data_IF_487251348034
#
_entry.id   IF_487251348034
#
_cell.length_a   1.000
_cell.length_b   1.000
_cell.length_c   1.000
_cell.angle_alpha   90.00
_cell.angle_beta   90.00
_cell.angle_gamma   90.00
#
_symmetry.space_group_name_H-M   'P 1'
#
loop_
_entity.id
_entity.type
_entity.pdbx_description
1 polymer ?
#
# COMPACT_ATOMS: atom_id res chain seq x y z
N UNK A 1 -5.34 -59.52 27.90
CA UNK A 1 -4.15 -58.50 27.62
C UNK A 1 -4.98 -57.67 26.05
N UNK A 2 -5.54 -56.36 26.20
CA UNK A 2 -5.77 -55.53 25.20
C UNK A 2 -4.84 -54.99 24.54
N UNK A 3 -4.80 -55.61 23.17
CA UNK A 3 -3.56 -54.81 22.75
C UNK A 3 -4.51 -53.55 21.61
N UNK A 4 -4.09 -52.81 22.32
CA UNK A 4 -4.13 -51.15 21.75
C UNK A 4 -3.56 -50.73 20.62
N UNK A 5 -3.74 -51.05 19.29
CA UNK A 5 -3.20 -50.53 17.58
C UNK A 5 -3.08 -48.98 17.87
N UNK A 6 -2.23 -48.22 17.84
CA UNK A 6 -1.48 -47.32 17.73
C UNK A 6 -2.16 -46.94 16.14
N UNK A 7 -3.42 -46.36 15.83
CA UNK A 7 -3.69 -45.33 14.60
C UNK A 7 -2.78 -44.45 14.58
N UNK A 8 -1.48 -44.42 13.50
CA UNK A 8 -0.44 -43.36 12.81
C UNK A 8 -1.74 -42.41 12.25
N UNK A 9 -1.23 -41.06 12.92
CA UNK A 9 -2.40 -39.89 12.29
C UNK A 9 -1.90 -39.76 11.09
N UNK A 10 -1.29 -40.08 10.23
CA UNK A 10 -1.13 -40.54 8.48
C UNK A 10 -2.23 -40.91 7.98
N UNK A 11 -2.95 -42.19 8.37
CA UNK A 11 -4.30 -42.58 7.99
C UNK A 11 -5.93 -41.64 7.79
N UNK A 12 -5.51 -40.92 8.63
CA UNK A 12 -7.21 -39.98 8.35
C UNK A 12 -6.89 -38.53 7.30
N UNK A 13 -5.91 -38.21 7.09
CA UNK A 13 -5.92 -37.19 6.31
C UNK A 13 -6.50 -37.46 4.70
N UNK A 14 -6.73 -38.63 4.30
CA UNK A 14 -7.16 -38.93 2.87
C UNK A 14 -8.40 -39.31 2.69
N UNK A 15 -9.35 -38.89 4.17
CA UNK A 15 -10.57 -38.91 3.76
C UNK A 15 -11.61 -37.68 3.52
N UNK A 16 -10.88 -36.54 3.90
CA UNK A 16 -11.16 -34.83 3.30
C UNK A 16 -11.19 -34.45 1.94
N UNK A 17 -11.45 -34.86 0.77
CA UNK A 17 -11.11 -34.47 -0.39
C UNK A 17 -10.55 -32.35 -0.35
N UNK A 18 -9.81 -32.16 -0.18
CA UNK A 18 -8.90 -30.67 0.33
C UNK A 18 -8.20 -31.28 -1.62
N UNK A 19 -8.51 -31.16 -2.55
CA UNK A 19 -8.64 -30.90 -3.91
C UNK A 19 -6.87 -30.16 -3.22
N UNK A 20 -5.68 -30.42 -3.82
CA UNK A 20 -4.13 -30.16 -3.78
C UNK A 20 -4.59 -28.78 -4.97
N UNK A 21 -5.05 -27.80 -4.48
CA UNK A 21 -4.52 -26.48 -4.95
C UNK A 21 -2.92 -26.46 -4.65
N UNK A 22 -2.49 -27.19 -5.63
CA UNK A 22 -0.55 -26.76 -5.75
C UNK A 22 -0.46 -25.10 -5.89
N UNK A 23 -0.55 -24.57 -5.28
CA UNK A 23 -0.19 -23.16 -4.73
C UNK A 23 1.47 -23.35 -6.11
N UNK A 24 1.68 -23.33 -7.21
CA UNK A 24 2.72 -23.32 -8.20
C UNK A 24 3.60 -22.07 -7.37
N UNK A 25 4.59 -22.11 -6.73
CA UNK A 25 5.56 -21.61 -6.31
C UNK A 25 6.15 -21.38 -7.32
N UNK A 26 6.01 -20.46 -7.88
CA UNK A 26 6.52 -19.58 -9.28
C UNK A 26 7.89 -19.15 -8.57
N UNK A 27 9.12 -19.46 -9.13
CA UNK A 27 10.47 -19.21 -8.17
C UNK A 27 10.34 -17.78 -9.00
N UNK A 28 11.32 -17.06 -7.75
CA UNK A 28 11.52 -15.54 -7.73
C UNK A 28 12.35 -15.24 -9.17
N UNK A 29 11.92 -13.79 -10.21
CA UNK A 29 12.88 -13.49 -11.21
C UNK A 29 14.30 -13.64 -10.42
N UNK A 30 15.75 -13.65 -11.45
CA UNK A 30 16.85 -13.90 -11.03
C UNK A 30 17.03 -12.07 -10.81
N UNK A 31 17.28 -11.87 -10.13
CA UNK A 31 18.00 -10.61 -9.31
C UNK A 31 19.92 -10.06 -9.78
N UNK A 32 20.11 -9.15 -10.85
CA UNK A 32 21.47 -9.20 -11.18
C UNK A 32 22.16 -9.04 -9.91
N UNK A 33 23.53 -9.01 -10.66
CA UNK A 33 24.81 -8.97 -9.29
C UNK A 33 25.04 -7.24 -9.57
N UNK A 34 25.22 -6.23 -8.51
CA UNK A 34 25.88 -4.88 -8.80
C UNK A 34 24.62 -4.02 -8.81
N UNK A 35 25.40 -2.90 -9.18
CA UNK A 35 24.57 -1.30 -9.19
C UNK A 35 23.10 -1.53 -10.10
N UNK A 36 22.63 -0.75 -9.58
CA UNK A 36 20.88 -0.19 -10.73
C UNK A 36 21.65 0.66 -11.68
N UNK A 37 21.03 0.43 -13.13
CA UNK A 37 21.20 1.42 -14.26
C UNK A 37 20.90 2.64 -13.67
N UNK A 38 22.05 3.94 -13.54
CA UNK A 38 22.08 5.24 -13.82
C UNK A 38 20.43 5.61 -14.85
N UNK A 39 21.08 4.83 -15.74
CA UNK A 39 19.67 5.41 -17.37
C UNK A 39 18.52 5.48 -16.82
N UNK A 40 18.33 3.78 -16.50
CA UNK A 40 17.48 3.33 -15.78
C UNK A 40 16.30 4.22 -14.60
N UNK A 41 17.16 4.47 -13.76
CA UNK A 41 16.97 5.43 -12.47
C UNK A 41 16.69 6.86 -12.58
N UNK A 42 16.90 7.17 -13.93
CA UNK A 42 17.03 8.92 -14.07
C UNK A 42 15.58 8.73 -15.04
N UNK A 43 15.35 7.67 -16.30
CA UNK A 43 14.26 7.53 -16.74
C UNK A 43 13.15 7.72 -16.15
N UNK A 44 12.99 6.74 -14.59
CA UNK A 44 12.20 6.78 -13.74
C UNK A 44 11.78 8.25 -13.08
N UNK A 45 13.45 8.74 -12.31
CA UNK A 45 12.71 10.01 -12.18
C UNK A 45 12.15 10.92 -13.22
N UNK A 46 12.23 10.97 -14.57
CA UNK A 46 11.67 12.37 -15.61
C UNK A 46 10.23 11.12 -15.73
N UNK A 47 9.90 10.25 -15.97
CA UNK A 47 8.66 9.73 -15.85
C UNK A 47 8.35 10.24 -14.67
N UNK A 48 8.12 9.74 -13.14
CA UNK A 48 7.47 10.48 -12.40
C UNK A 48 7.00 12.03 -11.97
N UNK A 49 8.16 12.87 -13.06
CA UNK A 49 7.92 14.33 -12.97
C UNK A 49 6.81 14.42 -14.04
N UNK A 50 6.39 13.76 -15.58
CA UNK A 50 5.22 13.74 -16.42
C UNK A 50 4.48 13.12 -15.63
N UNK A 51 3.78 12.05 -14.70
CA UNK A 51 2.92 11.58 -13.93
C UNK A 51 2.12 13.03 -13.36
N UNK A 52 2.81 13.37 -12.63
CA UNK A 52 2.30 14.34 -11.60
C UNK A 52 2.28 16.34 -12.53
N UNK A 53 2.49 15.71 -13.87
CA UNK A 53 1.89 17.23 -15.06
C UNK A 53 0.93 16.31 -15.54
N UNK A 54 0.60 15.42 -15.09
CA UNK A 54 -0.79 14.55 -16.34
C UNK A 54 0.04 14.11 -17.78
N UNK A 55 1.10 14.24 -17.96
CA UNK A 55 1.76 13.12 -18.77
C UNK A 55 2.23 12.04 -18.69
N UNK A 56 2.30 10.99 -19.36
CA UNK A 56 2.73 9.37 -19.36
C UNK A 56 3.99 9.22 -20.72
N UNK A 57 5.16 9.46 -20.52
CA UNK A 57 6.05 9.18 -21.51
C UNK A 57 6.42 7.42 -21.33
N UNK A 58 5.75 6.82 -22.67
CA UNK A 58 5.90 5.38 -22.97
C UNK A 58 7.68 5.08 -23.53
N UNK A 59 8.35 6.01 -23.84
CA UNK A 59 9.79 5.99 -24.13
C UNK A 59 10.76 5.85 -22.70
N UNK A 60 10.35 6.82 -21.93
CA UNK A 60 11.20 6.75 -20.67
C UNK A 60 10.68 5.43 -20.03
N UNK A 61 9.55 4.94 -19.91
CA UNK A 61 8.98 3.79 -19.47
C UNK A 61 9.99 2.80 -19.92
N UNK A 62 9.70 2.27 -20.92
CA UNK A 62 10.74 1.24 -21.68
C UNK A 62 12.21 1.63 -21.43
N UNK A 63 12.68 2.60 -21.60
CA UNK A 63 14.44 3.25 -21.08
C UNK A 63 14.59 2.59 -19.71
N UNK A 64 13.80 2.63 -18.91
CA UNK A 64 13.53 2.28 -17.38
C UNK A 64 13.52 0.83 -17.20
N UNK A 65 13.34 0.08 -17.92
CA UNK A 65 13.03 -1.26 -18.09
C UNK A 65 14.03 -2.71 -18.60
N UNK A 66 14.69 -1.69 -19.92
CA UNK A 66 14.97 -2.34 -20.85
C UNK A 66 16.67 -2.80 -20.68
N UNK A 67 16.91 -2.85 -19.27
CA UNK A 67 18.13 -3.35 -18.76
C UNK A 67 18.16 -4.77 -17.76
N UNK A 68 16.36 -4.89 -17.92
CA UNK A 68 16.28 -6.26 -17.69
C UNK A 68 16.58 -6.32 -15.88
N UNK A 69 16.85 -5.48 -15.39
CA UNK A 69 17.00 -5.64 -13.72
C UNK A 69 15.79 -5.48 -12.86
N UNK A 70 15.40 -6.86 -12.57
CA UNK A 70 13.99 -6.99 -11.69
C UNK A 70 13.60 -5.98 -10.40
N UNK A 71 15.08 -5.53 -10.29
CA UNK A 71 14.75 -4.17 -8.88
C UNK A 71 14.05 -3.25 -9.32
N UNK A 72 13.65 -2.73 -10.83
CA UNK A 72 13.16 -1.75 -10.98
C UNK A 72 11.83 -2.10 -11.59
N UNK A 73 11.01 -3.05 -10.97
CA UNK A 73 9.60 -3.62 -11.09
C UNK A 73 9.30 -3.06 -9.41
N UNK A 74 9.97 -2.78 -8.34
CA UNK A 74 9.40 -2.00 -7.50
C UNK A 74 8.82 -0.74 -7.17
N UNK A 75 9.48 0.64 -8.93
CA UNK A 75 8.95 1.61 -8.96
C UNK A 75 7.58 1.43 -9.75
N UNK A 76 8.15 0.09 -10.57
CA UNK A 76 6.52 0.45 -11.45
C UNK A 76 5.59 -0.18 -10.47
N UNK A 77 5.93 -1.26 -9.80
CA UNK A 77 4.58 -0.93 -8.47
C UNK A 77 3.54 -0.08 -7.69
N UNK A 78 4.96 0.61 -7.37
CA UNK A 78 5.05 2.20 -6.89
C UNK A 78 3.66 2.95 -7.50
N UNK A 79 4.25 3.28 -8.65
CA UNK A 79 3.62 3.75 -10.00
C UNK A 79 1.98 3.55 -10.54
N UNK A 80 2.01 2.05 -10.41
CA UNK A 80 0.41 1.76 -9.96
C UNK A 80 -0.50 2.26 -8.96
N UNK A 81 -0.27 2.25 -7.89
CA UNK A 81 -0.89 3.05 -7.08
C UNK A 81 -1.38 4.33 -7.46
N UNK A 82 -0.56 4.92 -8.23
CA UNK A 82 -1.19 6.29 -8.72
C UNK A 82 -1.54 6.77 -9.99
N UNK A 83 -1.25 5.70 -11.16
CA UNK A 83 -1.96 5.48 -11.97
C UNK A 83 -3.03 3.94 -12.21
N UNK A 84 -4.11 4.58 -11.96
CA UNK A 84 -4.91 3.57 -11.62
C UNK A 84 -5.74 2.97 -13.10
N UNK A 85 -5.59 3.88 -14.06
CA UNK A 85 -6.67 3.66 -15.22
C UNK A 85 -5.68 4.17 -16.52
N UNK A 86 -6.78 3.97 -17.39
CA UNK A 86 -6.62 4.01 -18.94
C UNK A 86 -5.17 3.69 -19.42
N UNK A 87 -4.56 3.37 -20.68
CA UNK A 87 -3.35 3.37 -21.34
C UNK A 87 -1.90 3.47 -20.48
N UNK A 88 -1.81 4.24 -19.57
CA UNK A 88 -0.64 4.21 -18.79
C UNK A 88 -0.33 3.22 -17.82
N UNK A 89 -1.70 2.61 -17.04
CA UNK A 89 -2.31 1.59 -16.19
C UNK A 89 -1.58 0.50 -17.22
N UNK A 90 -1.89 -0.25 -18.07
CA UNK A 90 -1.86 -0.99 -18.69
C UNK A 90 -0.28 -1.21 -18.80
N UNK A 91 0.29 0.22 -19.33
CA UNK A 91 1.78 0.34 -20.35
C UNK A 91 2.70 -0.26 -18.75
N UNK A 92 2.36 0.21 -17.54
CA UNK A 92 3.10 -0.25 -16.35
C UNK A 92 2.60 -1.88 -15.82
N UNK A 93 1.76 -2.55 -16.25
CA UNK A 93 1.17 -3.79 -15.85
C UNK A 93 2.22 -4.56 -17.12
N UNK A 94 1.98 -3.94 -18.37
CA UNK A 94 2.97 -4.74 -19.07
C UNK A 94 4.78 -4.59 -18.52
N UNK A 95 5.58 -3.30 -18.76
CA UNK A 95 5.96 -2.96 -18.05
C UNK A 95 7.13 -4.16 -16.61
N UNK A 96 5.95 -4.29 -16.00
CA UNK A 96 6.00 -5.43 -14.90
C UNK A 96 6.10 -6.79 -14.88
N UNK A 97 5.24 -7.49 -16.23
CA UNK A 97 5.11 -8.32 -16.56
C UNK A 97 6.68 -8.62 -17.37
N UNK A 98 6.81 -7.37 -17.92
CA UNK A 98 8.63 -8.02 -19.10
C UNK A 98 9.24 -8.18 -17.88
N UNK A 99 9.03 -7.16 -16.52
CA UNK A 99 10.61 -7.35 -15.53
C UNK A 99 10.78 -8.61 -15.07
N UNK A 100 9.18 -8.93 -14.47
CA UNK A 100 9.20 -10.43 -13.76
C UNK A 100 8.81 -11.51 -13.99
N UNK A 101 8.12 -11.22 -15.31
CA UNK A 101 7.90 -12.82 -16.26
C UNK A 101 6.82 -13.15 -16.01
N UNK A 102 5.68 -12.43 -15.18
CA UNK A 102 4.30 -12.75 -14.43
C UNK A 102 3.26 -12.10 -14.98
N UNK A 103 2.08 -12.20 -15.40
CA UNK A 103 0.92 -11.32 -15.43
C UNK A 103 0.49 -11.16 -14.42
N UNK A 104 -0.13 -9.82 -13.88
CA UNK A 104 -1.29 -9.62 -13.30
C UNK A 104 -2.57 -10.40 -13.46
N UNK A 105 -3.28 -11.05 -12.45
CA UNK A 105 -4.38 -11.92 -12.53
C UNK A 105 -5.39 -10.57 -12.85
N UNK A 106 -6.62 -10.66 -14.02
CA UNK A 106 -7.66 -9.58 -14.33
C UNK A 106 -8.15 -9.03 -13.71
N UNK A 107 -8.79 -9.94 -12.81
CA UNK A 107 -9.64 -9.22 -11.42
C UNK A 107 -9.07 -9.04 -9.95
N UNK A 108 -7.68 -8.89 -9.92
CA UNK A 108 -6.72 -8.02 -8.98
C UNK A 108 -6.19 -7.07 -9.38
N UNK A 109 -6.10 -6.00 -8.54
CA UNK A 109 -5.53 -5.23 -7.73
C UNK A 109 -3.91 -5.05 -8.40
N UNK A 110 -3.16 -4.57 -9.67
CA UNK A 110 -2.37 -4.77 -10.25
C UNK A 110 -1.11 -4.37 -8.50
N UNK A 111 -1.59 -3.04 -8.17
CA UNK A 111 -0.28 -2.74 -7.01
C UNK A 111 -0.52 -3.38 -6.16
N UNK A 112 -1.31 -3.94 -5.23
CA UNK A 112 -1.53 -4.90 -4.39
C UNK A 112 -0.79 -6.02 -4.32
N UNK A 113 -1.69 -6.88 -5.86
CA UNK A 113 -0.80 -8.18 -6.40
C UNK A 113 0.36 -8.13 -6.63
N UNK A 114 1.02 -6.97 -7.44
CA UNK A 114 2.91 -6.87 -7.88
C UNK A 114 3.26 -6.23 -6.66
N UNK A 115 2.99 -5.74 -5.73
CA UNK A 115 3.58 -5.52 -4.10
C UNK A 115 3.71 -6.89 -3.34
N UNK A 116 2.98 -7.67 -2.90
CA UNK A 116 2.75 -9.19 -2.86
C UNK A 116 4.09 -9.79 -3.14
N UNK A 117 3.91 -9.59 -4.68
CA UNK A 117 4.66 -10.49 -5.41
C UNK A 117 6.49 -10.01 -5.47
N UNK A 118 6.38 -8.86 -5.34
CA UNK A 118 8.05 -8.82 -5.02
C UNK A 118 8.41 -8.64 -3.35
N UNK A 119 7.81 -8.75 -2.79
CA UNK A 119 7.71 -9.23 -0.82
C UNK A 119 8.01 -10.63 -0.83
N UNK A 120 7.13 -11.55 -1.89
CA UNK A 120 7.24 -12.62 -1.15
C UNK A 120 8.12 -13.69 -2.04
N UNK A 121 9.18 -12.62 -3.17
CA UNK A 121 10.24 -13.10 -4.19
C UNK A 121 11.65 -12.60 -2.92
N UNK A 122 11.50 -11.68 -1.77
CA UNK A 122 12.50 -11.08 -1.75
C UNK A 122 13.33 -10.22 -2.39
N UNK A 123 12.57 -9.95 -3.40
CA UNK A 123 13.69 -8.31 -4.29
C UNK A 123 14.02 -7.31 -3.42
N UNK A 124 15.18 -7.58 -3.53
CA UNK A 124 16.28 -6.42 -2.96
C UNK A 124 15.54 -4.71 -3.24
N UNK A 125 15.96 -3.47 -2.83
CA UNK A 125 15.82 -2.16 -3.77
C UNK A 125 17.05 -2.16 -3.72
N UNK A 126 17.03 -1.11 -4.76
CA UNK A 126 18.93 -0.71 -4.93
C UNK A 126 18.81 0.47 -3.64
N UNK A 127 20.12 1.02 -4.09
CA UNK A 127 20.21 2.11 -3.21
C UNK A 127 19.56 3.56 -3.82
N UNK A 128 19.61 3.91 -4.96
CA UNK A 128 18.58 5.04 -5.26
C UNK A 128 17.15 4.89 -4.73
N UNK A 129 16.45 3.29 -4.73
CA UNK A 129 14.83 3.05 -4.68
C UNK A 129 14.51 4.50 -3.73
N UNK A 130 14.86 4.44 -2.65
CA UNK A 130 14.58 5.64 -1.50
C UNK A 130 14.23 7.39 -1.57
N UNK A 131 15.28 7.72 -3.11
CA UNK A 131 15.12 8.93 -3.64
C UNK A 131 14.43 9.03 -4.84
N UNK A 132 13.95 7.82 -5.35
CA UNK A 132 12.68 8.14 -6.26
C UNK A 132 11.38 7.51 -5.61
N UNK A 133 11.22 7.14 -4.64
CA UNK A 133 10.36 6.92 -3.42
C UNK A 133 10.06 8.18 -2.98
N UNK A 134 10.93 8.90 -2.46
CA UNK A 134 10.56 10.23 -2.00
C UNK A 134 10.20 11.28 -3.07
N UNK A 135 11.00 11.11 -4.40
CA UNK A 135 10.06 12.42 -5.38
C UNK A 135 8.49 11.87 -5.63
N UNK A 136 8.12 10.34 -5.67
CA UNK A 136 7.15 9.45 -5.36
C UNK A 136 5.99 10.69 -4.62
N UNK A 137 6.57 10.54 -3.54
CA UNK A 137 5.73 10.77 -2.49
C UNK A 137 5.50 12.61 -2.00
N UNK A 138 6.74 13.16 -2.05
CA UNK A 138 6.63 14.41 -2.46
C UNK A 138 5.75 15.56 -3.09
N UNK A 139 5.72 14.49 -4.88
CA UNK A 139 5.27 15.22 -5.45
C UNK A 139 3.37 15.33 -5.28
N UNK A 140 3.21 13.99 -4.11
CA UNK A 140 1.71 13.83 -3.59
C UNK A 140 1.59 15.01 -2.82
N UNK A 141 2.22 15.10 -1.53
CA UNK A 141 2.30 15.95 -0.62
C UNK A 141 3.72 16.51 0.13
N UNK A 142 4.13 17.91 -0.04
CA UNK A 142 5.29 18.01 0.90
C UNK A 142 5.65 17.77 1.48
N UNK A 143 4.74 17.71 2.87
CA UNK A 143 4.62 17.37 4.17
C UNK A 143 5.56 15.54 4.29
N UNK A 144 5.56 15.11 3.27
CA UNK A 144 6.31 13.49 3.41
C UNK A 144 7.54 13.83 3.51
N UNK A 145 8.51 15.29 3.02
CA UNK A 145 9.72 15.04 3.06
C UNK A 145 10.77 14.84 4.39
N UNK A 146 10.09 15.04 5.31
CA UNK A 146 10.86 15.30 6.63
C UNK A 146 11.01 13.42 6.87
N UNK A 147 10.10 12.87 6.47
CA UNK A 147 10.36 11.26 6.59
C UNK A 147 10.95 10.52 6.05
N UNK A 148 11.69 11.44 4.71
CA UNK A 148 12.38 10.74 3.73
C UNK A 148 14.44 11.26 3.75
N UNK A 149 14.09 12.71 5.14
CA UNK A 149 15.61 13.33 5.21
C UNK A 149 16.65 12.81 6.22
N UNK A 150 15.97 11.66 6.54
CA UNK A 150 16.62 10.66 8.01
C UNK A 150 16.64 9.36 7.53
N UNK A 151 17.41 8.59 7.99
CA UNK A 151 17.04 7.06 7.68
C UNK A 151 16.43 6.74 9.32
N UNK A 152 15.17 6.42 9.17
CA UNK A 152 14.56 5.63 10.22
C UNK A 152 14.75 4.48 10.36
N UNK A 153 15.26 3.83 9.81
CA UNK A 153 15.30 2.09 9.46
C UNK A 153 14.11 1.59 8.99
N UNK A 154 13.37 2.03 8.63
CA UNK A 154 11.97 1.88 7.58
C UNK A 154 12.47 1.24 6.23
N UNK A 155 12.28 0.09 6.25
CA UNK A 155 12.22 -0.86 4.43
C UNK A 155 10.88 -0.08 3.98
N UNK A 156 11.56 0.62 3.36
CA UNK A 156 10.73 2.07 2.17
C UNK A 156 9.95 1.10 0.98
N UNK A 157 9.99 -0.36 0.72
CA UNK A 157 9.35 -1.48 0.17
C UNK A 157 8.35 -1.78 0.60
N UNK A 158 7.77 -1.80 2.11
CA UNK A 158 6.97 -1.99 2.61
C UNK A 158 5.82 -0.95 2.89
N UNK A 159 6.40 0.34 2.52
CA UNK A 159 5.30 1.79 2.66
C UNK A 159 4.94 2.36 1.60
N UNK A 160 3.25 2.60 2.09
CA UNK A 160 2.34 2.64 0.39
C UNK A 160 1.99 3.93 1.16
N UNK A 161 1.29 4.84 -0.44
CA UNK A 161 0.43 5.86 0.14
C UNK A 161 -1.16 5.29 0.12
N UNK A 162 -2.03 5.40 1.28
CA UNK A 162 -3.27 5.04 1.40
C UNK A 162 -4.29 5.45 0.25
N UNK A 163 -3.96 6.55 -0.42
CA UNK A 163 -4.78 6.88 -1.62
C UNK A 163 -6.15 7.59 -1.60
N UNK A 164 -5.84 8.74 -0.09
CA UNK A 164 -6.55 9.77 -0.19
C UNK A 164 -5.42 11.17 0.31
N UNK A 165 -5.87 12.44 0.03
CA UNK A 165 -5.07 13.33 0.01
C UNK A 165 -5.08 13.24 2.18
N UNK A 166 -4.67 14.74 2.89
CA UNK A 166 -5.00 15.15 3.94
C UNK A 166 -5.90 15.67 4.18
N UNK A 167 -6.57 16.12 4.85
CA UNK A 167 -7.89 17.23 4.57
C UNK A 167 -7.12 18.51 5.02
N UNK A 168 -6.72 19.42 4.01
CA UNK A 168 -6.44 20.63 4.25
C UNK A 168 -6.91 22.21 4.22
N UNK A 169 -8.43 21.59 4.22
CA UNK A 169 -9.58 22.96 4.82
C UNK A 169 -9.20 23.51 5.42
N UNK A 170 -9.97 24.60 5.88
CA UNK A 170 -10.50 25.76 6.95
C UNK A 170 -10.80 24.52 7.63
N UNK A 171 -10.64 25.07 9.09
CA UNK A 171 -11.72 24.50 9.99
C UNK A 171 -13.64 24.80 10.04
N UNK A 172 -14.15 23.78 9.74
CA UNK A 172 -15.58 23.93 9.83
C UNK A 172 -15.69 23.51 7.97
N UNK A 173 -14.98 23.89 7.70
CA UNK A 173 -15.10 23.21 5.98
C UNK A 173 -15.67 22.01 5.90
N UNK A 174 -17.14 21.86 5.41
CA UNK A 174 -17.48 20.23 5.51
C UNK A 174 -18.05 19.88 4.02
N UNK A 175 -17.39 20.96 2.89
CA UNK A 175 -17.50 20.47 1.54
C UNK A 175 -16.96 19.18 1.49
N UNK A 176 -17.68 18.83 -0.59
CA UNK A 176 -16.79 17.65 -0.92
C UNK A 176 -15.03 17.97 -0.90
N UNK A 177 -14.61 16.62 -0.92
CA UNK A 177 -12.80 16.70 -1.07
C UNK A 177 -12.46 15.24 -1.47
N UNK A 178 -11.15 15.06 -2.09
CA UNK A 178 -10.87 13.70 -2.35
C UNK A 178 -10.19 13.37 -1.05
N UNK A 179 -10.28 13.78 0.23
CA UNK A 179 -9.19 13.43 1.56
C UNK A 179 -10.32 12.85 2.04
N UNK A 180 -9.42 12.12 3.64
CA UNK A 180 -10.35 12.04 4.86
C UNK A 180 -10.63 13.07 5.42
N UNK A 181 -11.91 13.24 5.76
CA UNK A 181 -12.58 14.55 6.33
C UNK A 181 -12.40 14.99 7.41
N UNK A 182 -11.51 15.41 7.97
CA UNK A 182 -11.08 16.38 9.13
C UNK A 182 -11.95 16.14 10.42
N UNK A 183 -12.40 15.75 11.34
CA UNK A 183 -13.05 15.42 12.48
C UNK A 183 -13.20 16.33 13.45
N UNK A 184 -13.20 17.71 12.82
CA UNK A 184 -13.32 19.36 13.16
C UNK A 184 -14.14 19.67 13.90
N UNK A 185 -15.28 18.93 13.60
CA UNK A 185 -17.31 19.36 14.18
C UNK A 185 -17.94 17.88 13.88
N UNK A 186 -17.41 16.76 14.97
CA UNK A 186 -18.38 15.55 14.70
C UNK A 186 -19.88 16.16 15.66
N UNK A 187 -20.76 15.91 15.03
CA UNK A 187 -22.34 16.37 15.38
C UNK A 187 -22.41 15.80 16.77
N UNK A 188 -22.69 16.71 17.71
CA UNK A 188 -22.80 16.60 19.56
C UNK A 188 -24.84 16.06 19.98
N UNK A 189 -24.58 15.58 20.41
CA UNK A 189 -25.88 15.37 21.31
C UNK A 189 -25.73 15.63 22.58
N UNK A 190 -26.89 16.10 23.27
CA UNK A 190 -26.84 16.53 24.87
C UNK A 190 -27.21 15.05 25.48
N UNK A 191 -26.71 14.93 26.61
CA UNK A 191 -27.33 13.70 27.32
C UNK A 191 -28.52 12.96 27.13
N UNK A 192 -29.54 13.90 27.02
CA UNK A 192 -31.12 13.76 26.90
C UNK A 192 -31.07 13.41 25.36
N UNK A 193 -30.48 13.19 24.50
CA UNK A 193 -30.58 12.53 23.53
C UNK A 193 -29.27 11.74 23.14
N UNK A 194 -28.87 11.24 23.99
CA UNK A 194 -27.54 10.35 24.23
C UNK A 194 -28.21 8.73 24.42
N UNK A 195 -29.77 8.27 24.36
CA UNK A 195 -30.31 7.42 25.28
C UNK A 195 -29.91 6.42 24.04
N UNK A 196 -29.18 6.65 23.05
CA UNK A 196 -28.90 5.62 21.95
C UNK A 196 -27.64 4.55 22.66
N UNK A 197 -26.80 5.24 23.55
CA UNK A 197 -25.88 4.93 24.31
C UNK A 197 -25.84 4.27 25.55
N UNK A 198 -25.67 2.77 25.57
CA UNK A 198 -26.23 2.42 27.33
C UNK A 198 -25.65 3.19 28.44
N UNK A 199 -26.63 3.03 29.89
CA UNK A 199 -25.44 4.23 31.08
C UNK A 199 -24.26 3.35 31.48
N UNK A 200 -24.06 1.73 31.39
CA UNK A 200 -23.13 1.14 31.66
C UNK A 200 -21.75 1.12 30.98
N UNK A 201 -21.59 2.00 29.98
CA UNK A 201 -20.51 2.22 29.05
C UNK A 201 -19.44 3.25 29.07
N UNK A 202 -18.51 3.30 29.03
CA UNK A 202 -17.49 3.89 29.43
C UNK A 202 -17.35 4.72 27.84
N UNK A 203 -17.26 6.36 28.27
CA UNK A 203 -17.01 6.76 28.16
C UNK A 203 -15.58 7.85 28.52
N UNK A 204 -14.88 8.55 27.25
CA UNK A 204 -13.97 9.42 27.52
C UNK A 204 -14.45 11.11 28.18
N UNK A 205 -14.23 11.39 29.02
CA UNK A 205 -14.89 13.18 29.02
C UNK A 205 -13.88 14.16 29.18
N UNK A 206 -14.14 14.74 28.01
CA UNK A 206 -13.01 15.81 27.99
C UNK A 206 -14.20 17.33 28.73
N UNK A 207 -13.25 17.63 29.64
CA UNK A 207 -13.85 19.32 30.11
C UNK A 207 -12.76 20.23 29.87
N UNK A 208 -13.23 21.78 29.10
CA UNK A 208 -12.59 22.82 28.42
C UNK A 208 -13.41 23.72 29.18
N UNK A 209 -13.02 24.53 29.85
CA UNK A 209 -13.49 26.02 30.04
C UNK A 209 -14.96 25.84 30.76
N UNK A 210 -15.39 24.73 31.20
CA UNK A 210 -16.53 23.93 32.25
C UNK A 210 -17.33 23.73 30.68
N UNK A 211 -16.48 23.59 29.84
CA UNK A 211 -17.70 22.79 28.72
C UNK A 211 -17.19 21.20 28.51
N UNK A 212 -18.10 20.41 28.84
CA UNK A 212 -18.01 18.83 29.24
C UNK A 212 -18.39 18.62 27.99
N UNK A 213 -17.97 17.51 27.26
CA UNK A 213 -17.94 16.60 26.00
C UNK A 213 -17.92 15.46 26.59
N UNK A 214 -18.52 14.03 26.14
CA UNK A 214 -18.20 12.43 26.21
C UNK A 214 -17.93 11.70 24.98
N UNK A 215 -17.66 11.38 24.88
CA UNK A 215 -16.92 10.34 23.75
C UNK A 215 -16.86 8.95 23.90
N UNK A 216 -17.74 7.75 23.17
CA UNK A 216 -18.21 6.31 23.72
C UNK A 216 -16.84 6.03 23.67
N UNK A 217 -15.86 5.03 24.23
CA UNK A 217 -14.99 4.11 24.39
C UNK A 217 -14.90 3.39 23.12
N UNK A 218 -16.16 2.98 22.45
CA UNK A 218 -16.39 1.83 21.32
C UNK A 218 -15.77 2.72 19.59
N UNK A 219 -16.55 4.03 20.04
CA UNK A 219 -16.26 4.96 18.98
C UNK A 219 -14.44 5.22 18.81
N UNK A 220 -13.90 4.92 19.74
CA UNK A 220 -12.49 5.66 20.20
C UNK A 220 -12.01 4.39 19.91
N UNK A 221 -12.31 3.24 20.31
CA UNK A 221 -11.41 2.16 19.68
C UNK A 221 -11.33 1.31 18.16
N UNK A 222 -12.40 1.50 17.51
CA UNK A 222 -12.04 1.58 16.31
C UNK A 222 -11.51 2.74 15.44
N UNK A 223 -10.75 2.43 15.06
CA UNK A 223 -10.09 3.24 13.84
C UNK A 223 -9.36 2.25 12.54
N UNK A 224 -9.34 2.89 11.42
CA UNK A 224 -9.45 2.56 10.30
C UNK A 224 -8.20 3.76 9.98
#
# INVERSE_FOLDING_TARGET
MMSIRLLTLAGLMSALGFGSSTAQSHPGPNVPEGEFSPVAEAAFSDLTEGVFEGQFDYELLSTAVDNGDVRGAWYIVDLLRFVQEGQPRVALEEAFARSTGVQTPEDASAWLWGTNRMLSWGIPAWDGYRDLKRQLFVGVDARWAPFFDQDHGVDWRILTWGGVQPDDRPFGDNGPCHCIPSLDNPGTTSADGGDWYDDDKIVFGLLVNDEAIAFPKNQMEEHE
#
